data_IF_794638920319
#
_entry.id   IF_794638920319
#
_cell.length_a   1.000
_cell.length_b   1.000
_cell.length_c   1.000
_cell.angle_alpha   90.00
_cell.angle_beta   90.00
_cell.angle_gamma   90.00
#
_symmetry.space_group_name_H-M   'P 1'
#
loop_
_entity.id
_entity.type
_entity.pdbx_description
1 polymer ?
#
# COMPACT_ATOMS: atom_id res chain seq x y z
N UNK A 1 4.53 31.51 -16.69
CA UNK A 1 4.20 30.81 -15.26
C UNK A 1 4.92 29.56 -15.92
N UNK A 2 5.21 29.23 -14.72
CA UNK A 2 6.26 28.29 -14.90
C UNK A 2 5.27 27.22 -14.78
N UNK A 3 5.05 25.94 -14.54
CA UNK A 3 5.14 24.53 -14.25
C UNK A 3 5.87 24.24 -13.26
N UNK A 4 7.23 25.49 -12.96
CA UNK A 4 8.20 25.06 -11.96
C UNK A 4 7.66 24.67 -10.44
N UNK A 5 6.37 25.56 -10.31
CA UNK A 5 5.64 25.80 -9.09
C UNK A 5 4.69 24.80 -8.68
N UNK A 6 4.53 23.69 -9.56
CA UNK A 6 3.44 22.58 -9.14
C UNK A 6 4.41 21.45 -9.06
N UNK A 7 4.16 21.10 -7.51
CA UNK A 7 4.50 19.70 -7.16
C UNK A 7 3.52 18.24 -8.07
N UNK A 8 5.17 17.87 -8.69
CA UNK A 8 4.67 16.91 -9.29
C UNK A 8 4.55 15.50 -8.32
N UNK A 9 5.28 15.62 -7.38
CA UNK A 9 5.55 14.31 -6.52
C UNK A 9 5.09 15.28 -5.00
N UNK A 10 4.34 14.59 -3.81
CA UNK A 10 3.94 14.54 -2.50
C UNK A 10 3.23 13.93 -1.94
N UNK A 11 2.56 13.96 -1.24
CA UNK A 11 1.79 13.59 0.03
C UNK A 11 1.16 12.86 -0.43
N UNK A 12 0.27 11.21 -0.42
CA UNK A 12 -0.72 10.66 -0.51
C UNK A 12 -1.18 9.87 0.86
N UNK A 13 -1.87 9.41 1.16
CA UNK A 13 -2.41 8.67 1.94
C UNK A 13 -4.00 7.56 1.36
N UNK A 14 -4.17 6.54 1.01
CA UNK A 14 -5.08 6.22 0.92
C UNK A 14 -4.95 4.27 1.66
N UNK A 15 -6.28 4.02 1.41
CA UNK A 15 -6.34 2.73 1.85
C UNK A 15 -7.36 1.55 0.74
N UNK A 16 -6.38 0.46 0.96
CA UNK A 16 -6.86 -0.47 -0.21
C UNK A 16 -7.44 -1.87 0.26
N UNK A 17 -8.36 -2.29 -0.68
CA UNK A 17 -8.85 -3.62 0.02
C UNK A 17 -8.38 -4.60 -0.94
N UNK A 18 -8.64 -6.33 -0.89
CA UNK A 18 -8.00 -6.68 -1.07
C UNK A 18 -8.26 -6.81 -2.62
N UNK A 19 -7.05 -7.41 -3.75
CA UNK A 19 -6.99 -7.15 -5.21
C UNK A 19 -5.71 -6.77 -5.36
N UNK A 20 -5.68 -7.01 -7.10
CA UNK A 20 -4.22 -6.63 -7.23
C UNK A 20 -4.00 -5.23 -8.20
N UNK A 21 -3.30 -4.29 -7.96
CA UNK A 21 -3.37 -2.77 -8.30
C UNK A 21 -2.16 -2.79 -9.54
N UNK A 22 -2.37 -2.24 -10.16
CA UNK A 22 -0.91 -1.51 -11.22
C UNK A 22 -0.96 -0.13 -11.31
N UNK A 23 0.69 0.24 -10.69
CA UNK A 23 1.40 1.43 -9.93
C UNK A 23 1.46 1.93 -11.12
N UNK A 24 1.35 3.06 -11.20
CA UNK A 24 1.00 4.50 -12.33
C UNK A 24 -0.78 4.32 -13.42
N UNK A 25 -1.77 3.28 -12.44
CA UNK A 25 -2.75 3.29 -13.73
C UNK A 25 -3.83 3.22 -12.17
N UNK A 26 -3.63 2.50 -11.00
CA UNK A 26 -4.34 2.09 -9.81
C UNK A 26 -3.71 2.71 -8.88
N UNK A 27 -2.79 3.25 -8.53
CA UNK A 27 -1.71 3.30 -7.50
C UNK A 27 -1.03 4.65 -8.29
N UNK A 28 -0.29 6.05 -7.40
CA UNK A 28 1.05 6.25 -7.99
C UNK A 28 1.96 5.91 -7.38
N UNK A 29 2.87 6.36 -8.82
CA UNK A 29 4.30 5.71 -8.41
C UNK A 29 4.85 6.86 -7.16
N UNK A 30 6.00 5.84 -6.23
CA UNK A 30 6.51 6.41 -5.22
C UNK A 30 7.14 5.36 -3.83
N UNK A 31 7.85 6.06 -3.23
CA UNK A 31 8.10 5.16 -2.17
C UNK A 31 6.60 5.18 -0.31
N UNK A 32 6.44 3.72 -0.09
CA UNK A 32 5.22 3.47 0.66
C UNK A 32 5.25 2.77 1.41
N UNK A 33 4.57 3.57 2.98
CA UNK A 33 4.72 2.95 4.19
C UNK A 33 3.23 2.28 3.52
N UNK A 34 3.13 0.98 4.50
CA UNK A 34 2.13 0.25 4.87
C UNK A 34 1.38 -0.20 5.62
N UNK A 35 0.12 -0.05 6.15
CA UNK A 35 -0.60 -0.35 7.80
C UNK A 35 -1.70 -1.19 7.64
N UNK A 36 -1.02 -2.09 8.05
CA UNK A 36 -2.41 -3.41 8.30
C UNK A 36 -3.89 -2.41 9.53
N UNK A 37 -4.79 -2.04 8.87
CA UNK A 37 -5.84 -1.31 9.35
C UNK A 37 -6.89 -2.65 9.70
N UNK A 38 -7.44 -3.77 8.28
CA UNK A 38 -8.37 -4.64 9.14
C UNK A 38 -7.88 -5.71 8.14
N UNK A 39 -8.08 -7.21 9.33
CA UNK A 39 -8.00 -7.97 8.54
C UNK A 39 -6.41 -8.74 8.72
N UNK A 40 -6.06 -9.53 7.69
CA UNK A 40 -4.85 -10.52 7.84
C UNK A 40 -4.73 -10.73 6.59
N UNK A 41 -3.63 -11.22 5.80
CA UNK A 41 -3.36 -11.61 4.24
C UNK A 41 -2.08 -11.28 4.23
N UNK A 42 -1.65 -12.31 3.23
CA UNK A 42 -0.34 -11.77 2.39
C UNK A 42 -0.58 -10.29 1.57
N UNK A 43 0.24 -9.78 1.39
CA UNK A 43 0.40 -8.90 0.35
C UNK A 43 1.87 -8.96 -0.36
N UNK A 44 2.07 -9.02 -1.30
CA UNK A 44 3.24 -9.22 -2.17
C UNK A 44 3.28 -8.28 -3.95
N UNK A 45 4.22 -7.99 -3.78
CA UNK A 45 4.64 -7.20 -5.43
C UNK A 45 5.26 -7.78 -6.55
N UNK A 46 5.29 -7.48 -7.94
CA UNK A 46 5.90 -8.15 -8.91
C UNK A 46 7.44 -7.53 -8.72
N UNK A 47 8.10 -6.58 -7.99
CA UNK A 47 9.52 -6.34 -8.15
C UNK A 47 10.24 -6.98 -7.13
N UNK A 48 10.49 -7.85 -6.88
CA UNK A 48 11.60 -8.71 -5.79
C UNK A 48 12.32 -8.07 -5.09
N UNK A 49 12.96 -6.84 -5.82
CA UNK A 49 14.37 -6.38 -4.94
C UNK A 49 13.56 -5.16 -4.23
N UNK A 50 12.73 -4.67 -4.40
CA UNK A 50 12.29 -3.22 -3.41
C UNK A 50 10.95 -3.46 -3.31
N UNK A 51 10.20 -4.37 -3.90
CA UNK A 51 8.46 -4.60 -2.96
C UNK A 51 8.76 -5.07 -2.21
N UNK A 52 7.34 -5.65 -1.93
CA UNK A 52 7.02 -6.84 -0.45
C UNK A 52 6.18 -8.00 -0.61
N UNK A 53 6.64 -8.80 0.00
CA UNK A 53 6.29 -10.17 0.59
C UNK A 53 6.25 -10.34 1.35
N UNK A 54 4.84 -10.03 1.95
CA UNK A 54 4.78 -10.31 3.39
C UNK A 54 3.49 -10.45 3.94
N UNK A 55 3.41 -11.30 4.65
CA UNK A 55 1.53 -11.81 5.69
C UNK A 55 1.31 -10.83 6.75
N UNK A 56 0.68 -9.90 6.87
CA UNK A 56 0.43 -8.94 7.24
C UNK A 56 -1.08 -8.79 8.41
N UNK A 57 -1.02 -8.40 9.62
CA UNK A 57 -2.50 -8.46 10.58
C UNK A 57 -2.42 -7.20 10.96
N UNK A 58 -3.75 -6.94 11.05
CA UNK A 58 -4.18 -5.54 11.49
C UNK A 58 -3.93 -5.45 13.35
N UNK A 59 -4.39 -6.85 13.74
CA UNK A 59 -4.31 -7.40 15.16
C UNK A 59 -3.56 -8.00 15.34
N UNK A 60 -2.03 -7.77 15.34
CA UNK A 60 -1.07 -8.62 15.82
C UNK A 60 -1.34 -8.75 17.09
N UNK A 61 -1.97 -9.80 17.77
CA UNK A 61 -1.83 -9.87 19.13
C UNK A 61 -0.72 -10.12 19.60
N UNK A 62 -0.02 -9.08 20.34
CA UNK A 62 0.88 -9.50 21.11
C UNK A 62 0.53 -10.32 22.79
N UNK A 63 0.73 -11.69 22.39
CA UNK A 63 0.92 -12.55 23.71
C UNK A 63 1.73 -12.84 24.30
N UNK A 64 1.69 -12.91 25.52
CA UNK A 64 2.98 -13.13 25.79
C UNK A 64 3.66 -13.95 26.02
N UNK A 65 2.99 -15.28 25.75
CA UNK A 65 3.48 -16.76 25.27
C UNK A 65 3.70 -17.03 24.02
N UNK A 66 3.60 -15.93 22.62
CA UNK A 66 3.78 -16.41 21.67
C UNK A 66 4.23 -15.09 20.96
N UNK A 67 5.80 -14.96 21.17
CA UNK A 67 6.34 -13.47 20.77
C UNK A 67 6.92 -13.98 19.50
N UNK A 68 7.17 -15.30 19.01
CA UNK A 68 7.53 -15.86 17.80
C UNK A 68 6.40 -15.66 16.53
N UNK A 69 5.21 -15.40 16.86
CA UNK A 69 3.81 -15.30 15.89
C UNK A 69 3.25 -13.89 15.29
N UNK A 70 4.51 -12.89 15.43
CA UNK A 70 4.15 -11.58 15.28
C UNK A 70 4.00 -11.40 13.62
N UNK A 71 2.66 -11.18 13.55
CA UNK A 71 2.89 -11.15 11.85
C UNK A 71 2.84 -9.46 12.00
N UNK A 72 3.12 -8.85 10.93
CA UNK A 72 3.59 -7.18 10.64
C UNK A 72 2.88 -7.07 10.44
N UNK A 73 2.75 -5.84 11.34
CA UNK A 73 1.75 -4.20 11.40
C UNK A 73 1.64 -3.62 10.59
N UNK A 74 3.30 -3.46 10.04
CA UNK A 74 3.45 -2.28 9.26
C UNK A 74 4.50 -2.86 8.08
N UNK A 75 4.89 -2.50 7.44
CA UNK A 75 6.20 -2.42 6.41
C UNK A 75 6.14 -0.84 5.79
N UNK A 76 7.42 -0.92 5.77
CA UNK A 76 8.04 0.87 5.59
C UNK A 76 9.16 0.36 4.13
N UNK A 77 9.38 1.33 3.23
CA UNK A 77 10.46 1.18 2.04
C UNK A 77 9.84 0.49 1.29
N UNK A 78 8.64 0.62 0.91
CA UNK A 78 8.27 -0.35 -0.18
C UNK A 78 8.29 0.89 -1.67
N UNK A 79 8.90 0.33 -2.54
CA UNK A 79 9.09 0.75 -4.07
C UNK A 79 8.44 0.60 -5.39
N UNK A 80 7.43 1.46 -5.60
CA UNK A 80 6.42 1.21 -6.23
C UNK A 80 6.83 1.98 -7.55
N UNK A 81 6.93 1.62 -8.63
CA UNK A 81 7.16 2.03 -10.27
C UNK A 81 6.20 1.72 -10.66
N UNK A 82 5.84 2.63 -11.71
CA UNK A 82 4.85 2.25 -12.32
C UNK A 82 5.53 0.66 -13.65
N UNK A 83 4.37 0.32 -13.42
CA UNK A 83 4.37 -1.24 -14.49
C UNK A 83 4.39 -2.19 -12.97
N UNK A 84 4.77 -1.84 -11.86
CA UNK A 84 4.70 -2.54 -11.00
C UNK A 84 3.27 -3.22 -10.29
N UNK A 85 2.98 -4.53 -10.04
CA UNK A 85 1.88 -4.85 -9.76
C UNK A 85 2.00 -5.27 -7.73
N UNK A 86 0.81 -4.65 -7.25
CA UNK A 86 0.69 -5.64 -5.84
C UNK A 86 -0.50 -5.92 -5.50
N UNK A 87 -0.68 -7.27 -4.70
CA UNK A 87 -1.23 -8.21 -4.45
C UNK A 87 -1.43 -7.82 -2.79
N UNK A 88 -2.82 -7.92 -2.77
CA UNK A 88 -3.11 -7.65 -1.36
C UNK A 88 -4.84 -9.14 -1.12
N UNK A 89 -4.32 -9.93 -0.38
CA UNK A 89 -5.26 -11.38 -0.09
C UNK A 89 -6.23 -11.38 0.65
N UNK A 90 -7.06 -11.93 0.94
CA UNK A 90 -7.82 -12.66 2.03
C UNK A 90 -8.20 -11.25 2.60
N UNK A 91 -8.28 -11.34 3.98
CA UNK A 91 -8.89 -10.07 4.56
C UNK A 91 -8.28 -8.96 4.86
N UNK A 92 -7.18 -8.82 4.50
CA UNK A 92 -6.37 -7.54 4.89
C UNK A 92 -6.65 -6.71 3.92
N UNK A 93 -6.83 -5.31 4.99
CA UNK A 93 -7.01 -3.93 4.26
C UNK A 93 -5.88 -2.91 4.55
N UNK A 94 -5.23 -2.64 3.79
CA UNK A 94 -4.26 -1.84 3.95
C UNK A 94 -4.04 -0.42 4.04
N UNK A 95 -3.50 0.47 4.51
CA UNK A 95 -3.11 1.83 4.47
C UNK A 95 -1.94 2.19 4.02
N UNK A 96 -1.76 2.87 2.79
CA UNK A 96 -0.91 3.50 1.83
C UNK A 96 -0.53 4.80 2.20
N UNK A 97 0.74 4.98 2.62
CA UNK A 97 1.42 6.62 3.18
C UNK A 97 2.40 6.80 1.84
N UNK A 98 2.13 7.66 1.48
CA UNK A 98 3.99 8.20 0.73
C UNK A 98 3.96 9.56 1.30
N UNK A 99 5.28 9.99 0.71
CA UNK A 99 5.87 11.48 0.50
C UNK A 99 5.67 12.18 -0.68
N UNK A 100 5.84 11.02 -1.19
CA UNK A 100 7.08 11.37 -2.56
C UNK A 100 6.34 10.62 -3.76
N UNK A 101 4.87 10.29 -3.65
CA UNK A 101 4.06 9.63 -4.28
C UNK A 101 4.01 11.17 -5.77
N UNK A 102 3.99 10.31 -7.05
CA UNK A 102 3.40 10.66 -8.11
C UNK A 102 1.65 11.29 -8.12
N UNK A 103 1.61 12.46 -8.16
CA UNK A 103 0.56 13.60 -7.72
C UNK A 103 -0.20 13.40 -9.24
N UNK A 104 0.37 13.16 -10.51
CA UNK A 104 -0.47 13.26 -11.47
C UNK A 104 -0.62 12.06 -11.97
N UNK A 105 -0.63 10.67 -10.90
CA UNK A 105 -1.09 9.78 -11.54
C UNK A 105 -2.74 8.75 -10.48
N UNK A 106 -3.40 8.30 -10.84
CA UNK A 106 -4.68 8.02 -10.32
C UNK A 106 -4.46 6.92 -8.57
N UNK A 107 -5.62 7.39 -7.96
CA UNK A 107 -5.61 6.77 -7.13
C UNK A 107 -7.10 5.87 -7.29
N UNK A 108 -7.24 4.46 -7.25
CA UNK A 108 -8.26 3.71 -7.31
C UNK A 108 -8.93 3.32 -5.60
N UNK A 109 -9.91 3.81 -4.93
CA UNK A 109 -9.58 3.38 -3.43
C UNK A 109 -11.29 2.52 -3.89
N UNK A 110 -11.09 1.28 -2.71
CA UNK A 110 -11.86 0.62 -2.55
C UNK A 110 -12.35 -0.12 -0.84
N UNK A 111 -13.28 1.02 -0.74
CA UNK A 111 -14.30 0.74 0.71
C UNK A 111 -14.82 -0.19 0.71
N UNK A 112 -15.57 -0.36 2.29
CA UNK A 112 -15.86 -1.74 1.99
C UNK A 112 -17.40 -1.93 2.03
N UNK A 113 -17.73 -2.63 0.35
CA UNK A 113 -18.99 -2.22 -0.13
C UNK A 113 -18.95 -1.07 -0.93
N UNK A 114 -17.92 -0.16 -1.69
CA UNK A 114 -17.74 0.74 -2.14
C UNK A 114 -16.16 0.86 -3.11
N UNK A 115 -16.32 1.73 -4.36
CA UNK A 115 -14.67 1.50 -5.12
C UNK A 115 -15.24 3.15 -5.45
N UNK A 116 -14.13 3.70 -5.30
CA UNK A 116 -13.94 5.54 -5.20
C UNK A 116 -12.76 5.60 -6.29
N UNK A 117 -13.14 6.31 -7.06
CA UNK A 117 -12.10 6.78 -8.14
C UNK A 117 -11.82 8.13 -8.14
N UNK A 118 -10.46 8.59 -7.63
CA UNK A 118 -10.21 9.85 -7.68
C UNK A 118 -9.40 10.52 -8.92
#
# INVERSE_FOLDING_TARGET
>A
MSDDNIKKYGEVCFTLLNGTYITGMDIPEGKYKLVAKHGYGDVYSSNEEMGINEYMEAEAKIDDSDEDNQNATEFSNLVLKVGDKITIVDSLVLEFSSKNANLTQSIVRKEIGKEVTL
#
